data_IF_082468595214
#
_entry.id   IF_082468595214
#
_cell.length_a   1.000
_cell.length_b   1.000
_cell.length_c   1.000
_cell.angle_alpha   90.00
_cell.angle_beta   90.00
_cell.angle_gamma   90.00
#
_symmetry.space_group_name_H-M   'P 1'
#
loop_
_entity.id
_entity.type
_entity.pdbx_description
1 polymer ?
#
# COMPACT_ATOMS: atom_id res chain seq x y z
N UNK A 1 8.90 -11.06 10.16
CA UNK A 1 8.53 -10.22 9.68
C UNK A 1 6.96 -9.95 9.05
N UNK A 2 7.45 -10.21 7.66
CA UNK A 2 6.52 -10.01 6.71
C UNK A 2 5.14 -10.71 6.47
N UNK A 3 5.76 -12.35 7.31
CA UNK A 3 4.46 -13.54 7.17
C UNK A 3 3.70 -12.78 8.25
N UNK A 4 4.16 -12.26 9.25
CA UNK A 4 2.81 -11.67 10.60
C UNK A 4 1.98 -10.67 9.79
N UNK A 5 2.29 -10.06 8.68
CA UNK A 5 1.51 -8.99 8.27
C UNK A 5 0.54 -9.93 7.72
N UNK A 6 0.83 -10.83 6.80
CA UNK A 6 0.16 -11.60 5.91
C UNK A 6 -1.14 -12.41 7.22
N UNK A 7 -0.19 -12.79 8.25
CA UNK A 7 -1.42 -13.42 9.09
C UNK A 7 -2.36 -12.59 9.62
N UNK A 8 -2.06 -11.36 9.65
CA UNK A 8 -3.14 -10.23 10.81
C UNK A 8 -3.93 -10.02 9.41
N UNK A 9 -3.66 -9.83 8.49
CA UNK A 9 -4.43 -9.61 6.99
C UNK A 9 -5.74 -10.92 6.71
N UNK A 10 -5.26 -12.17 7.24
CA UNK A 10 -6.13 -13.76 7.42
C UNK A 10 -7.20 -13.15 9.18
N UNK A 11 -6.95 -12.01 9.90
CA UNK A 11 -7.57 -12.00 11.29
C UNK A 11 -9.31 -11.89 10.45
N UNK A 12 -9.62 -10.68 9.49
CA UNK A 12 -10.84 -10.27 8.95
C UNK A 12 -10.82 -11.81 7.74
N UNK A 13 -11.69 -12.56 7.85
CA UNK A 13 -12.16 -13.55 6.82
C UNK A 13 -12.77 -12.91 5.78
N UNK A 14 -12.14 -13.42 4.52
CA UNK A 14 -13.15 -13.21 2.94
C UNK A 14 -12.39 -11.50 2.84
N UNK A 15 -11.91 -10.99 2.92
CA UNK A 15 -11.86 -9.85 2.67
C UNK A 15 -10.97 -9.50 1.40
N UNK A 16 -11.24 -8.54 0.37
CA UNK A 16 -10.64 -8.61 -0.86
C UNK A 16 -9.70 -7.33 -0.61
N UNK A 17 -8.39 -7.26 -0.58
CA UNK A 17 -7.77 -6.36 -0.65
C UNK A 17 -7.13 -5.35 -1.76
N UNK A 18 -6.87 -5.01 -1.95
CA UNK A 18 -6.74 -3.68 -3.34
C UNK A 18 -4.92 -3.25 -2.89
N UNK A 19 -3.98 -3.56 -3.75
CA UNK A 19 -3.31 -3.09 -4.18
C UNK A 19 -3.54 -2.03 -5.34
N UNK A 20 -2.14 -1.20 -5.08
CA UNK A 20 -1.97 -0.16 -6.45
C UNK A 20 -0.89 -0.31 -7.04
N UNK A 21 -0.94 -1.11 -8.43
CA UNK A 21 0.11 -1.72 -9.57
C UNK A 21 0.52 -2.83 -8.65
N UNK A 22 -0.27 -3.61 -8.62
CA UNK A 22 0.15 -5.33 -7.98
C UNK A 22 0.62 -6.20 -9.03
N UNK A 23 0.83 -5.68 -10.21
CA UNK A 23 1.74 -6.17 -11.49
C UNK A 23 3.09 -5.25 -11.81
N UNK A 24 3.27 -4.97 -10.41
CA UNK A 24 4.66 -3.81 -10.52
C UNK A 24 5.75 -5.08 -9.79
N UNK A 25 6.71 -4.07 -8.86
CA UNK A 25 8.42 -5.38 -8.88
C UNK A 25 7.92 -5.68 -7.34
N UNK A 26 6.73 -5.20 -6.29
CA UNK A 26 7.24 -5.88 -5.11
C UNK A 26 6.33 -7.41 -4.81
N UNK A 27 5.68 -7.45 -6.60
CA UNK A 27 4.58 -8.78 -6.25
C UNK A 27 5.79 -10.18 -6.30
N UNK A 28 7.20 -10.03 -6.79
CA UNK A 28 7.61 -10.82 -6.66
C UNK A 28 8.08 -11.48 -5.48
N UNK A 29 8.39 -10.80 -4.72
CA UNK A 29 8.87 -10.62 -3.15
C UNK A 29 7.87 -11.12 -2.38
N UNK A 30 6.57 -10.71 -2.49
CA UNK A 30 5.14 -11.29 -2.07
C UNK A 30 4.85 -12.44 -2.36
N UNK A 31 5.03 -12.89 -3.56
CA UNK A 31 4.31 -14.32 -4.28
C UNK A 31 5.49 -15.63 -3.29
N UNK A 32 7.02 -15.43 -3.50
CA UNK A 32 7.51 -15.63 -2.38
C UNK A 32 6.79 -16.08 -0.96
N UNK A 33 6.70 -14.89 -0.32
CA UNK A 33 6.41 -15.60 0.99
C UNK A 33 4.68 -16.17 0.77
N UNK A 34 4.76 -15.76 -0.09
CA UNK A 34 2.98 -16.46 0.28
C UNK A 34 2.81 -18.11 -0.23
N UNK A 35 3.83 -18.63 -1.39
CA UNK A 35 4.07 -19.85 -2.16
C UNK A 35 5.14 -20.79 -0.48
N UNK A 36 5.25 -19.92 -0.02
CA UNK A 36 6.48 -20.87 1.24
C UNK A 36 5.62 -20.90 2.53
N UNK A 37 4.52 -20.26 3.06
CA UNK A 37 4.30 -19.94 3.77
C UNK A 37 2.57 -20.30 3.84
N UNK A 38 1.83 -20.80 3.01
CA UNK A 38 0.41 -20.76 3.35
C UNK A 38 0.13 -21.86 2.25
N UNK A 39 -1.13 -22.58 2.60
CA UNK A 39 -1.47 -24.28 1.94
C UNK A 39 -2.01 -24.06 1.01
N UNK A 40 -2.41 -22.74 0.40
CA UNK A 40 -2.86 -22.56 -1.23
C UNK A 40 -2.72 -21.25 -1.66
N UNK A 41 -1.78 -21.11 -2.78
CA UNK A 41 -1.82 -19.48 -3.83
C UNK A 41 -2.23 -20.08 -5.01
N UNK A 42 -2.97 -19.22 -4.97
CA UNK A 42 -3.22 -19.06 -7.05
C UNK A 42 -3.28 -17.95 -7.19
N UNK A 43 -2.87 -17.58 -8.30
CA UNK A 43 -2.55 -16.45 -8.99
C UNK A 43 -3.19 -16.36 -10.25
N UNK A 44 -4.08 -15.51 -11.22
CA UNK A 44 -4.46 -15.05 -11.93
C UNK A 44 -3.57 -13.98 -12.74
N UNK A 45 -3.28 -14.52 -14.31
CA UNK A 45 -2.39 -13.42 -14.89
C UNK A 45 -2.68 -12.84 -16.41
N UNK A 46 -2.46 -11.58 -16.36
CA UNK A 46 -3.25 -11.16 -17.86
C UNK A 46 -1.93 -10.20 -18.33
N UNK A 47 -1.65 -10.62 -19.48
CA UNK A 47 -0.16 -9.83 -20.30
C UNK A 47 0.96 -10.03 -19.31
N UNK A 48 1.23 -11.14 -18.68
CA UNK A 48 2.55 -12.10 -18.30
C UNK A 48 2.62 -11.12 -16.37
N UNK A 49 1.24 -10.14 -16.09
CA UNK A 49 1.18 -9.11 -14.97
C UNK A 49 0.42 -10.51 -14.01
N UNK A 50 0.35 -10.53 -12.68
CA UNK A 50 -1.08 -10.32 -11.28
C UNK A 50 -1.94 -9.31 -11.78
N UNK A 51 -2.72 -10.16 -12.05
CA UNK A 51 -3.88 -9.23 -11.72
C UNK A 51 -4.51 -9.46 -10.63
N UNK A 52 -4.76 -10.78 -10.28
CA UNK A 52 -5.36 -11.20 -8.79
C UNK A 52 -4.33 -12.52 -7.30
N UNK A 53 -4.62 -12.72 -6.89
CA UNK A 53 -4.13 -13.16 -5.87
C UNK A 53 -4.74 -13.74 -4.97
N UNK A 54 -5.35 -15.23 -5.10
CA UNK A 54 -5.70 -15.56 -3.80
C UNK A 54 -5.46 -16.74 -3.06
N UNK A 55 -5.08 -16.08 -1.39
CA UNK A 55 -4.53 -17.04 -0.69
C UNK A 55 -4.99 -17.81 0.21
N UNK A 56 -5.17 -19.43 0.81
CA UNK A 56 -6.08 -20.18 1.64
C UNK A 56 -5.14 -19.81 2.46
N UNK A 57 -5.35 -20.25 4.06
CA UNK A 57 -4.69 -21.04 5.24
C UNK A 57 -5.80 -21.80 5.77
N UNK A 58 -5.12 -23.08 5.65
CA UNK A 58 -5.98 -24.23 6.45
C UNK A 58 -5.72 -24.58 8.13
N UNK A 59 -6.31 -24.45 8.82
CA UNK A 59 -5.98 -24.50 10.08
C UNK A 59 -6.87 -25.40 10.88
N UNK A 60 -6.69 -26.14 11.64
CA UNK A 60 -7.47 -27.04 13.07
C UNK A 60 -8.01 -26.53 13.67
N UNK A 61 -9.22 -26.90 13.80
CA UNK A 61 -10.10 -26.24 15.49
C UNK A 61 -9.97 -27.16 16.19
N UNK A 62 -10.33 -27.02 17.26
CA UNK A 62 -10.21 -27.41 18.73
C UNK A 62 -10.86 -28.35 18.51
N UNK A 63 -11.62 -29.35 17.34
CA UNK A 63 -12.21 -30.27 17.29
C UNK A 63 -11.65 -31.05 16.11
N UNK A 64 -10.56 -30.85 15.95
CA UNK A 64 -9.41 -31.54 14.72
C UNK A 64 -10.08 -31.00 13.36
N UNK A 65 -11.15 -30.02 13.18
CA UNK A 65 -11.66 -29.86 11.83
C UNK A 65 -11.03 -28.89 10.82
N UNK A 66 -11.25 -29.20 9.50
CA UNK A 66 -10.13 -28.36 9.03
C UNK A 66 -11.06 -26.73 8.65
N UNK A 67 -10.66 -26.01 8.93
CA UNK A 67 -11.37 -24.32 8.86
C UNK A 67 -10.16 -23.98 7.94
N UNK A 68 -10.86 -23.32 6.75
CA UNK A 68 -10.12 -22.31 5.56
C UNK A 68 -10.74 -21.09 5.71
N UNK A 69 -9.76 -20.44 5.74
CA UNK A 69 -9.77 -18.75 5.89
C UNK A 69 -9.23 -18.29 4.37
N UNK A 70 -9.96 -17.40 3.64
CA UNK A 70 -9.45 -16.72 2.35
C UNK A 70 -9.19 -15.59 2.15
N UNK A 71 -7.76 -14.91 1.57
CA UNK A 71 -7.90 -13.99 1.13
C UNK A 71 -7.86 -13.50 -0.24
N UNK A 72 -8.11 -12.15 -0.97
CA UNK A 72 -7.74 -11.65 -2.08
C UNK A 72 -6.87 -10.71 -2.12
N UNK A 73 -6.02 -10.36 -3.06
CA UNK A 73 -5.10 -9.22 -3.48
C UNK A 73 -6.34 -9.26 -5.04
N UNK A 74 -6.21 -7.73 -5.52
CA UNK A 74 -6.89 -7.44 -6.24
C UNK A 74 -5.53 -6.43 -7.20
N UNK A 75 -5.29 -6.10 -8.17
CA UNK A 75 -4.68 -4.78 -8.31
C UNK A 75 -5.65 -3.54 -9.18
N UNK A 76 -5.94 -2.66 -8.66
CA UNK A 76 -6.72 -1.22 -8.49
C UNK A 76 -6.15 -0.69 -9.55
N UNK A 77 -5.41 -0.49 -9.90
CA UNK A 77 -4.74 0.09 -11.23
C UNK A 77 -4.90 -0.68 -12.24
N UNK A 78 -5.26 -1.96 -12.56
CA UNK A 78 -6.49 -2.68 -13.49
C UNK A 78 -7.64 -1.85 -13.72
N UNK A 79 -7.95 -1.47 -12.81
CA UNK A 79 -9.58 -0.96 -12.68
C UNK A 79 -9.66 0.59 -12.84
N UNK A 80 -8.32 1.48 -12.33
CA UNK A 80 -8.34 2.35 -12.60
C UNK A 80 -7.08 2.88 -12.88
N UNK A 81 -6.57 3.23 -14.26
CA UNK A 81 -5.18 2.76 -14.75
C UNK A 81 -4.44 4.42 -14.72
N UNK A 82 -4.59 4.79 -13.36
CA UNK A 82 -3.80 6.32 -13.27
C UNK A 82 -3.09 6.41 -11.95
N UNK A 83 -2.59 7.59 -11.26
CA UNK A 83 -1.63 7.03 -10.20
C UNK A 83 -2.61 7.65 -9.04
N UNK A 84 -2.10 6.95 -8.11
CA UNK A 84 -3.29 7.72 -6.40
C UNK A 84 -3.18 9.25 -6.50
N UNK A 85 -2.26 9.93 -7.16
CA UNK A 85 -2.01 11.24 -7.23
C UNK A 85 -3.30 12.02 -7.95
N UNK A 86 -3.26 11.24 -9.26
CA UNK A 86 -4.30 11.82 -10.37
C UNK A 86 -5.72 11.19 -9.64
N UNK A 87 -5.87 10.17 -9.31
CA UNK A 87 -7.20 9.51 -9.16
C UNK A 87 -7.42 10.63 -7.67
N UNK A 88 -6.93 10.67 -6.62
CA UNK A 88 -7.01 12.00 -5.85
C UNK A 88 -7.85 13.03 -6.36
N UNK A 89 -7.04 13.47 -6.96
CA UNK A 89 -7.78 14.92 -7.65
C UNK A 89 -8.89 14.56 -8.64
N UNK A 90 -8.82 13.51 -9.87
CA UNK A 90 -10.05 13.40 -9.85
C UNK A 90 -11.18 12.64 -9.61
N UNK A 91 -11.19 12.29 -8.93
CA UNK A 91 -12.44 11.94 -7.96
C UNK A 91 -12.34 12.81 -6.24
N UNK A 92 -11.56 14.12 -6.42
CA UNK A 92 -11.91 14.75 -4.58
C UNK A 92 -12.28 14.50 -3.73
N UNK A 93 -11.07 13.15 -3.73
CA UNK A 93 -10.89 12.59 -2.56
C UNK A 93 -9.90 13.42 -1.47
N UNK A 94 -10.16 13.37 -0.19
CA UNK A 94 -10.31 14.38 1.04
C UNK A 94 -8.06 14.34 1.50
N UNK A 95 -7.89 13.18 1.89
CA UNK A 95 -6.53 12.41 2.26
C UNK A 95 -5.96 12.08 0.60
N UNK A 96 -4.84 13.32 0.34
CA UNK A 96 -3.98 13.80 -0.18
C UNK A 96 -3.10 12.97 0.03
N UNK A 97 -2.04 12.77 -1.03
CA UNK A 97 -0.86 12.04 -1.15
C UNK A 97 0.09 12.91 -0.70
N UNK A 98 0.81 12.70 0.32
CA UNK A 98 2.31 13.60 0.60
C UNK A 98 3.09 13.25 0.06
N UNK A 99 4.08 13.96 -0.14
CA UNK A 99 6.07 14.16 -0.44
C UNK A 99 6.80 13.50 0.41
N UNK A 100 7.47 12.24 0.09
CA UNK A 100 8.64 11.43 1.06
C UNK A 100 9.97 11.79 0.07
N UNK A 101 11.24 11.90 0.81
CA UNK A 101 12.94 11.94 0.28
C UNK A 101 12.96 10.55 0.02
N UNK A 102 12.46 9.82 -0.81
CA UNK A 102 12.83 8.45 -1.46
C UNK A 102 14.38 8.62 -1.13
N UNK A 103 14.86 9.32 -1.57
CA UNK A 103 16.94 8.95 -2.01
C UNK A 103 16.86 9.32 -0.73
N UNK A 104 17.02 9.72 0.66
CA UNK A 104 17.19 9.94 1.70
C UNK A 104 17.41 9.07 2.08
N UNK A 105 16.34 7.86 2.36
CA UNK A 105 16.34 6.58 2.84
C UNK A 105 17.42 5.59 2.50
N UNK A 106 18.03 5.40 3.23
CA UNK A 106 19.52 4.12 3.23
C UNK A 106 19.05 3.00 4.62
N UNK A 107 19.38 2.39 4.55
CA UNK A 107 19.37 1.00 5.63
C UNK A 107 20.19 1.59 6.83
N UNK A 108 21.33 2.60 7.10
CA UNK A 108 22.36 3.41 8.09
C UNK A 108 21.80 4.41 8.55
N UNK A 109 20.51 5.21 8.26
CA UNK A 109 19.96 5.67 8.21
C UNK A 109 18.53 5.71 8.61
N UNK A 110 18.31 4.36 8.75
CA UNK A 110 16.67 4.34 9.10
C UNK A 110 16.51 4.95 10.54
N UNK A 111 16.98 5.46 11.69
CA UNK A 111 17.48 5.78 12.85
C UNK A 111 17.25 7.76 12.69
N UNK A 112 17.28 8.48 11.09
CA UNK A 112 17.46 9.65 11.75
C UNK A 112 16.94 10.77 12.28
N UNK A 113 17.50 11.30 13.12
CA UNK A 113 16.52 12.57 13.74
C UNK A 113 17.68 13.93 13.32
N UNK A 114 16.86 14.86 12.88
CA UNK A 114 17.04 15.95 12.09
C UNK A 114 16.91 16.77 11.71
N UNK A 115 17.69 18.01 10.55
CA UNK A 115 17.03 18.94 9.60
C UNK A 115 16.30 18.29 8.75
N UNK A 116 15.45 18.65 7.63
CA UNK A 116 14.74 18.15 6.79
C UNK A 116 15.60 17.90 5.35
N UNK A 117 15.79 16.88 4.76
CA UNK A 117 16.37 16.49 3.53
C UNK A 117 16.36 17.68 2.00
N UNK A 118 16.98 18.01 1.76
CA UNK A 118 17.15 18.98 0.55
C UNK A 118 16.38 18.28 -0.28
N UNK A 119 15.70 19.76 -0.82
CA UNK A 119 14.91 18.93 -2.07
C UNK A 119 15.87 18.57 -3.12
N UNK A 120 16.79 17.96 -3.28
CA UNK A 120 17.23 17.05 -4.19
C UNK A 120 16.97 15.60 -3.97
N UNK A 121 16.41 15.29 -2.73
CA UNK A 121 16.21 14.10 -2.03
C UNK A 121 14.51 13.48 -2.36
N UNK A 122 13.68 14.44 -2.87
CA UNK A 122 12.59 13.92 -3.09
C UNK A 122 12.09 13.90 -4.61
N UNK A 123 10.85 13.35 -5.02
CA UNK A 123 11.05 13.02 -6.35
C UNK A 123 9.17 13.84 -6.56
N UNK A 124 10.06 14.64 -7.96
CA UNK A 124 8.76 15.34 -8.43
C UNK A 124 8.20 16.52 -7.83
N UNK A 125 8.73 16.79 -7.02
CA UNK A 125 8.09 17.94 -6.27
C UNK A 125 8.34 19.46 -6.29
N UNK A 126 7.62 20.39 -6.76
CA UNK A 126 7.80 21.57 -6.95
C UNK A 126 8.50 22.40 -5.94
N UNK A 127 9.26 23.64 -6.14
CA UNK A 127 9.51 24.58 -4.88
C UNK A 127 8.72 25.33 -3.77
N UNK A 128 7.10 25.29 -4.78
CA UNK A 128 6.57 25.87 -3.58
C UNK A 128 5.93 24.67 -2.58
N UNK A 129 6.05 23.23 -3.08
CA UNK A 129 5.23 21.86 -2.38
C UNK A 129 6.65 21.97 -1.53
N UNK A 130 7.60 21.74 -1.67
CA UNK A 130 9.26 21.64 -1.17
C UNK A 130 9.10 22.34 0.21
N UNK A 131 9.00 24.49 -0.36
CA UNK A 131 9.09 25.28 0.85
C UNK A 131 7.79 25.13 1.85
N UNK A 132 7.01 24.44 1.44
CA UNK A 132 5.53 24.13 2.77
C UNK A 132 6.06 23.08 3.69
N UNK A 133 6.92 22.33 2.90
CA UNK A 133 7.21 20.91 4.29
C UNK A 133 8.46 21.55 4.90
N UNK A 134 9.06 23.13 3.89
CA UNK A 134 10.41 22.86 4.76
C UNK A 134 9.68 24.00 5.78
N UNK A 135 9.16 24.87 5.95
CA UNK A 135 7.80 25.85 6.74
C UNK A 135 7.93 25.11 7.99
N UNK A 136 7.07 23.84 7.83
CA UNK A 136 6.58 23.10 8.78
C UNK A 136 7.71 22.45 10.09
N UNK A 137 8.93 22.50 9.23
CA UNK A 137 10.13 21.88 9.87
C UNK A 137 11.16 22.79 10.69
N UNK A 138 10.74 23.89 10.59
CA UNK A 138 11.34 25.39 10.91
C UNK A 138 12.24 24.94 12.10
N UNK A 139 11.72 25.04 13.11
CA UNK A 139 11.74 24.73 14.19
C UNK A 139 11.61 23.41 15.19
N UNK A 140 11.68 22.43 14.34
CA UNK A 140 11.47 20.77 14.99
C UNK A 140 12.58 19.78 13.81
N UNK A 141 12.72 18.85 14.87
CA UNK A 141 13.52 17.81 14.05
C UNK A 141 12.68 17.22 13.22
N UNK A 142 12.82 17.15 11.35
CA UNK A 142 12.75 16.09 11.21
C UNK A 142 13.25 14.51 11.45
N UNK A 143 12.00 13.53 11.59
CA UNK A 143 11.82 12.20 11.82
C UNK A 143 12.03 11.37 11.06
N UNK A 144 12.65 10.52 10.39
CA UNK A 144 12.59 9.84 9.34
C UNK A 144 11.63 8.77 9.47
N UNK A 145 11.48 7.95 10.56
CA UNK A 145 10.62 6.67 10.44
C UNK A 145 9.23 7.36 10.42
N UNK A 146 9.06 8.57 11.62
CA UNK A 146 8.00 9.22 11.67
C UNK A 146 6.97 9.75 10.31
N UNK A 147 7.89 10.38 9.61
CA UNK A 147 7.45 10.98 8.06
C UNK A 147 7.25 9.37 7.32
N UNK A 148 7.74 8.44 7.36
CA UNK A 148 7.98 7.58 6.25
C UNK A 148 6.57 6.26 6.98
N UNK A 149 6.10 6.64 7.66
CA UNK A 149 5.13 5.91 8.52
C UNK A 149 3.86 6.82 8.02
N UNK A 150 3.90 8.06 8.44
CA UNK A 150 2.58 9.20 7.88
C UNK A 150 2.49 9.10 6.55
N UNK A 151 3.93 9.01 5.27
CA UNK A 151 3.35 8.75 4.42
C UNK A 151 2.36 7.36 3.68
N UNK A 152 3.34 6.65 4.45
CA UNK A 152 2.61 4.87 3.66
C UNK A 152 1.26 5.22 4.19
N UNK A 153 0.86 5.65 5.31
CA UNK A 153 -0.72 5.22 5.82
C UNK A 153 -1.52 6.76 5.13
N UNK A 154 -1.22 7.81 4.60
CA UNK A 154 -1.81 8.57 3.78
C UNK A 154 -2.41 8.06 2.54
N UNK A 155 -1.16 7.18 1.70
CA UNK A 155 -1.39 6.52 0.44
C UNK A 155 -2.21 5.04 1.04
N UNK A 156 -2.53 4.35 2.23
CA UNK A 156 -3.30 3.21 2.16
C UNK A 156 -4.97 4.03 2.39
N UNK A 157 -4.78 4.99 2.90
CA UNK A 157 -6.16 6.07 3.46
C UNK A 157 -6.80 6.72 2.17
N UNK A 158 -5.93 7.13 1.24
CA UNK A 158 -5.99 7.78 0.11
C UNK A 158 -6.50 6.60 -0.78
N UNK A 159 -6.03 4.97 -0.96
CA UNK A 159 -6.32 4.23 -2.09
C UNK A 159 -7.60 3.35 -1.25
N UNK A 160 -7.93 3.42 -0.16
CA UNK A 160 -9.09 3.32 0.22
C UNK A 160 -10.40 4.17 -0.40
N UNK A 161 -9.64 5.58 0.63
CA UNK A 161 -11.13 6.10 -0.10
C UNK A 161 -11.47 6.64 -1.29
N UNK A 162 -10.24 6.34 -2.53
CA UNK A 162 -10.58 5.94 -3.79
C UNK A 162 -11.87 4.50 -4.20
N UNK A 163 -10.72 3.38 -3.71
CA UNK A 163 -12.35 2.25 -4.06
C UNK A 163 -13.18 2.66 -3.42
N UNK A 164 -13.73 2.83 -2.40
CA UNK A 164 -14.89 3.62 -1.73
C UNK A 164 -15.78 3.71 -2.60
N UNK A 165 -15.23 4.84 -2.95
CA UNK A 165 -15.66 6.25 -3.92
C UNK A 165 -15.68 5.44 -5.27
N UNK A 166 -15.12 4.71 -5.03
CA UNK A 166 -15.26 3.76 -6.95
C UNK A 166 -16.45 3.08 -6.54
N UNK A 167 -16.95 2.26 -5.59
CA UNK A 167 -17.69 1.40 -5.86
C UNK A 167 -19.32 1.81 -5.48
N UNK A 168 -19.60 2.71 -4.82
CA UNK A 168 -20.80 3.09 -4.97
C UNK A 168 -20.66 4.30 -5.99
N UNK A 169 -20.22 4.39 -6.77
CA UNK A 169 -20.67 5.26 -8.29
C UNK A 169 -21.12 3.66 -9.20
N UNK A 170 -20.15 2.68 -8.98
CA UNK A 170 -20.65 1.31 -9.30
C UNK A 170 -21.74 0.74 -9.25
N UNK A 171 -22.56 0.74 -7.77
CA UNK A 171 -23.26 0.76 -7.26
C UNK A 171 -24.44 1.32 -8.28
N UNK A 172 -24.63 2.58 -8.72
CA UNK A 172 -25.54 3.42 -9.00
C UNK A 172 -25.60 3.55 -10.93
N UNK A 173 -24.69 2.68 -11.16
CA UNK A 173 -24.56 2.50 -12.49
C UNK A 173 -25.40 1.18 -12.58
N UNK A 174 -25.26 0.01 -11.68
CA UNK A 174 -26.54 -1.09 -12.16
C UNK A 174 -27.51 -0.99 -11.16
#
# INVERSE_FOLDING_TARGET
MFKNCFDDMFNPSNYTWYTHNLGGFDVVFILKILFDNYTKTKVQFKDGKPLSIKVSLTTKDNKNKDITKNIVFKDSYKIQPLSIKNLIKAMDITTQKLYFPYLFMKTDNINYEGKLPDKSFFDNISDLEYKKIADEFKDKNWILIDELLKYMKNDIVSLYEIIDKFNLVKKYMN
#
